data_IF_497019482834
#
_entry.id   IF_497019482834
#
_cell.length_a   1.000
_cell.length_b   1.000
_cell.length_c   1.000
_cell.angle_alpha   90.00
_cell.angle_beta   90.00
_cell.angle_gamma   90.00
#
_symmetry.space_group_name_H-M   'P 1'
#
loop_
_entity.id
_entity.type
_entity.pdbx_description
1 polymer ?
#
# COMPACT_ATOMS: atom_id res chain seq x y z
N UNK A 1 -13.47 1.30 -23.37
CA UNK A 1 -12.26 1.68 -22.39
C UNK A 1 -13.24 1.93 -20.96
N UNK A 2 -12.86 1.08 -20.36
CA UNK A 2 -13.38 1.78 -18.90
C UNK A 2 -12.60 2.40 -18.15
N UNK A 3 -12.80 3.24 -17.85
CA UNK A 3 -11.97 4.17 -16.19
C UNK A 3 -11.25 3.07 -14.96
N UNK A 4 -10.17 3.20 -14.34
CA UNK A 4 -9.68 2.38 -13.87
C UNK A 4 -8.83 3.42 -12.67
N UNK A 5 -9.24 3.03 -11.41
CA UNK A 5 -8.39 3.73 -10.59
C UNK A 5 -7.30 3.11 -9.63
N UNK A 6 -6.11 3.56 -9.47
CA UNK A 6 -4.72 2.76 -9.07
C UNK A 6 -4.75 3.69 -7.66
N UNK A 7 -4.52 2.60 -6.53
CA UNK A 7 -4.08 3.51 -5.22
C UNK A 7 -2.77 2.89 -5.08
N UNK A 8 -1.87 3.68 -4.61
CA UNK A 8 -0.61 3.52 -4.04
C UNK A 8 -0.60 3.14 -2.65
N UNK A 9 0.37 1.83 -2.44
CA UNK A 9 0.44 1.23 -0.89
C UNK A 9 1.80 1.49 -0.37
N UNK A 10 1.87 2.71 0.73
CA UNK A 10 3.17 2.43 1.14
C UNK A 10 3.49 1.74 2.34
N UNK A 11 4.75 1.19 3.18
CA UNK A 11 5.25 0.65 4.44
C UNK A 11 4.71 0.85 5.66
N UNK A 12 4.48 1.90 5.77
CA UNK A 12 4.18 3.21 6.30
C UNK A 12 3.47 4.30 6.23
N UNK A 13 3.05 4.82 7.48
CA UNK A 13 1.81 6.12 7.60
C UNK A 13 2.49 6.67 7.14
N UNK A 14 2.25 8.16 5.96
CA UNK A 14 2.56 9.13 5.88
C UNK A 14 2.56 9.90 4.37
N UNK A 15 2.77 11.21 4.04
CA UNK A 15 2.61 11.84 2.99
C UNK A 15 3.75 12.85 2.64
N UNK A 16 3.15 13.62 1.56
CA UNK A 16 4.16 14.21 1.11
C UNK A 16 4.29 15.34 1.92
N UNK A 17 3.05 15.72 2.90
CA UNK A 17 3.11 17.15 3.64
C UNK A 17 3.32 16.26 4.95
N UNK A 18 3.30 15.23 5.62
CA UNK A 18 3.67 14.31 6.84
C UNK A 18 4.60 13.48 6.85
N UNK A 19 5.28 13.77 7.46
CA UNK A 19 6.80 12.82 7.76
C UNK A 19 5.88 11.43 8.38
N UNK A 20 6.56 10.44 7.89
CA UNK A 20 6.34 9.05 7.85
C UNK A 20 6.25 8.47 9.69
N UNK A 21 5.28 7.72 9.41
CA UNK A 21 5.20 7.52 11.92
C UNK A 21 5.42 6.08 11.57
N UNK A 22 5.57 5.20 12.44
CA UNK A 22 5.39 4.34 12.81
C UNK A 22 6.38 3.22 12.26
N UNK A 23 6.78 2.09 12.17
CA UNK A 23 7.55 1.34 12.37
C UNK A 23 8.21 1.22 10.87
N UNK A 24 9.12 1.34 10.03
CA UNK A 24 9.55 1.33 8.72
C UNK A 24 8.60 0.41 7.84
N UNK A 25 7.82 -0.98 8.19
CA UNK A 25 7.20 -1.82 8.08
C UNK A 25 6.15 -2.16 8.92
N UNK A 26 5.15 -1.62 8.66
CA UNK A 26 3.81 -1.12 9.97
C UNK A 26 3.15 -2.42 8.91
N UNK A 27 2.58 -3.69 9.39
CA UNK A 27 2.06 -4.38 8.90
C UNK A 27 0.75 -4.21 9.19
N UNK A 28 -0.39 -3.11 10.40
CA UNK A 28 -1.78 -3.35 10.56
C UNK A 28 -2.00 -2.27 9.75
N UNK A 29 -0.72 -1.09 9.82
CA UNK A 29 -1.35 0.00 8.31
C UNK A 29 -1.20 -0.94 7.02
N UNK A 30 -0.22 -1.42 6.67
CA UNK A 30 -0.07 -1.81 5.19
C UNK A 30 -1.61 -2.36 5.10
N UNK A 31 -1.94 -3.46 5.99
CA UNK A 31 -3.26 -4.13 5.81
C UNK A 31 -4.42 -3.34 6.17
N UNK A 32 -4.64 -2.41 6.86
CA UNK A 32 -5.50 -1.48 6.69
C UNK A 32 -5.53 -0.49 5.60
N UNK A 33 -4.57 -0.05 5.05
CA UNK A 33 -5.09 0.49 4.04
C UNK A 33 -5.31 -0.32 2.70
N UNK A 34 -4.52 -1.12 2.34
CA UNK A 34 -5.04 -2.64 1.13
C UNK A 34 -6.16 -2.35 1.15
N UNK A 35 -6.85 -2.80 2.48
CA UNK A 35 -8.42 -3.07 2.69
C UNK A 35 -9.52 -1.84 2.64
N UNK A 36 -9.02 -0.44 3.04
CA UNK A 36 -9.65 0.78 2.59
C UNK A 36 -9.59 0.90 1.07
N UNK A 37 -8.23 0.59 0.32
CA UNK A 37 -8.14 0.84 -1.52
C UNK A 37 -9.19 0.12 -1.88
N UNK A 38 -9.49 -1.71 -1.38
CA UNK A 38 -10.54 -2.22 -2.33
C UNK A 38 -12.08 -2.36 -1.77
N UNK A 39 -12.29 -2.02 -0.17
CA UNK A 39 -13.65 -1.39 -0.09
C UNK A 39 -14.07 -0.15 -0.57
N UNK A 40 -12.82 0.86 -1.07
CA UNK A 40 -13.33 2.13 -2.07
C UNK A 40 -13.24 2.13 -3.79
N UNK A 41 -13.22 0.75 -3.89
CA UNK A 41 -13.62 0.31 -5.52
C UNK A 41 -12.00 0.29 -6.60
N UNK A 42 -11.40 0.49 -5.69
CA UNK A 42 -9.91 0.61 -6.63
C UNK A 42 -9.60 -0.72 -7.20
N UNK A 43 -9.55 -0.73 -8.71
CA UNK A 43 -9.24 -1.80 -9.69
C UNK A 43 -7.74 -2.11 -9.47
N UNK A 44 -6.65 -1.48 -8.98
CA UNK A 44 -5.38 -1.99 -8.57
C UNK A 44 -4.70 -1.36 -7.61
N UNK A 45 -3.83 -2.28 -6.91
CA UNK A 45 -2.76 -1.34 -5.96
C UNK A 45 -1.43 -0.83 -6.73
N UNK A 46 -0.47 0.03 -6.35
CA UNK A 46 0.94 -0.12 -6.97
C UNK A 46 1.50 0.17 -5.61
N UNK A 47 2.34 -0.57 -5.67
CA UNK A 47 3.87 -0.93 -5.08
C UNK A 47 5.24 0.07 -5.52
N UNK A 48 5.60 1.16 -5.07
CA UNK A 48 6.91 1.81 -5.49
C UNK A 48 7.74 1.13 -5.38
N UNK A 49 9.22 0.65 -5.79
CA UNK A 49 10.18 -0.60 -6.00
C UNK A 49 11.32 1.12 -5.76
N UNK A 50 11.82 1.01 -4.26
CA UNK A 50 13.13 1.75 -4.30
C UNK A 50 13.71 1.20 -3.59
N UNK A 51 15.43 1.23 -3.58
CA UNK A 51 16.74 0.44 -3.34
C UNK A 51 16.76 1.03 -1.47
N UNK A 52 16.31 2.13 -0.66
CA UNK A 52 16.32 2.74 0.37
C UNK A 52 14.61 2.61 1.12
N UNK A 53 14.26 1.83 0.66
CA UNK A 53 12.99 1.43 1.26
C UNK A 53 12.75 0.15 1.47
N UNK A 54 11.66 -0.47 2.04
CA UNK A 54 11.14 -1.92 2.52
C UNK A 54 11.04 -2.64 1.24
N UNK A 55 11.08 -3.88 0.94
CA UNK A 55 11.11 -4.20 -0.45
C UNK A 55 9.73 -4.83 -1.19
N UNK A 56 9.14 -4.21 -2.13
CA UNK A 56 7.84 -3.98 -2.42
C UNK A 56 7.31 -5.33 -2.48
N UNK A 57 7.73 -6.27 -3.37
CA UNK A 57 7.27 -7.54 -3.67
C UNK A 57 6.74 -8.77 -2.68
N UNK A 58 7.83 -8.67 -1.15
CA UNK A 58 7.17 -8.88 0.10
C UNK A 58 6.05 -7.94 0.27
N UNK A 59 6.25 -6.55 0.35
CA UNK A 59 5.08 -5.88 0.76
C UNK A 59 3.60 -6.05 -0.39
N UNK A 60 3.91 -6.60 -1.02
CA UNK A 60 2.69 -7.19 -2.13
C UNK A 60 2.33 -8.54 -1.38
N UNK A 61 2.99 -9.31 -1.39
CA UNK A 61 2.72 -10.66 -0.85
C UNK A 61 1.82 -10.32 0.47
N UNK A 62 2.09 -9.88 1.33
CA UNK A 62 1.17 -9.30 2.42
C UNK A 62 -0.34 -8.64 2.14
N UNK A 63 -0.09 -7.62 1.27
CA UNK A 63 -1.63 -7.06 0.67
C UNK A 63 -2.26 -7.70 -0.03
N UNK A 64 -1.58 -9.15 -0.89
CA UNK A 64 -2.37 -10.40 -1.78
C UNK A 64 -3.16 -11.16 -0.77
N UNK A 65 -2.76 -11.61 0.26
CA UNK A 65 -3.03 -12.35 1.55
C UNK A 65 -4.08 -11.73 2.60
N UNK A 66 -4.70 -10.60 1.98
CA UNK A 66 -5.78 -9.82 3.11
C UNK A 66 -6.66 -9.10 2.29
N UNK A 67 -6.55 -9.41 0.41
CA UNK A 67 -7.51 -8.53 -0.23
C UNK A 67 -7.95 -9.78 -1.13
N UNK A 68 -9.25 -9.77 -1.53
CA UNK A 68 -9.85 -10.29 -2.72
C UNK A 68 -10.09 -9.76 -3.72
#
# INVERSE_FOLDING_TARGET
>A
MSLEFIGLIGPQEGSESQAPRGPAVDLEFIRAFAQAQEYGGFDKALLAVNTSAADSLIIASHVAAYTE
#
